data_IF_989540822451
#
_entry.id   IF_989540822451
#
_cell.length_a   1.000
_cell.length_b   1.000
_cell.length_c   1.000
_cell.angle_alpha   90.00
_cell.angle_beta   90.00
_cell.angle_gamma   90.00
#
_symmetry.space_group_name_H-M   'P 1'
#
loop_
_entity.id
_entity.type
_entity.pdbx_description
1 polymer ?
#
# COMPACT_ATOMS: atom_id res chain seq x y z
N UNK A 1 29.45 -31.70 -13.34
CA UNK A 1 29.01 -32.73 -11.89
C UNK A 1 29.99 -31.81 -10.58
N UNK A 2 29.89 -30.46 -10.51
CA UNK A 2 28.56 -30.25 -9.63
C UNK A 2 27.76 -30.99 -8.90
N UNK A 3 28.38 -30.33 -7.40
CA UNK A 3 27.33 -30.81 -6.33
C UNK A 3 28.08 -30.50 -4.97
N UNK A 4 27.10 -28.82 -4.81
CA UNK A 4 26.77 -28.51 -3.38
C UNK A 4 28.11 -27.54 -2.78
N UNK A 5 28.21 -25.98 -2.68
CA UNK A 5 28.20 -24.97 -2.07
C UNK A 5 27.33 -25.22 -0.98
N UNK A 6 27.29 -24.17 0.18
CA UNK A 6 25.65 -24.17 1.44
C UNK A 6 25.93 -25.22 2.69
N UNK A 7 26.24 -24.83 3.43
CA UNK A 7 25.30 -24.37 4.33
C UNK A 7 26.14 -23.90 5.79
N UNK A 8 25.70 -22.38 6.03
CA UNK A 8 25.65 -22.15 7.29
C UNK A 8 27.07 -21.44 8.04
N UNK A 9 27.28 -19.86 7.92
CA UNK A 9 27.88 -19.28 8.88
C UNK A 9 27.71 -19.95 10.29
N UNK A 10 28.59 -20.12 11.13
CA UNK A 10 28.04 -20.37 12.42
C UNK A 10 28.71 -18.69 13.00
N UNK A 11 27.70 -18.61 13.78
CA UNK A 11 27.71 -16.85 13.98
C UNK A 11 29.23 -17.64 15.44
N UNK A 12 30.01 -16.82 15.79
CA UNK A 12 30.64 -17.00 16.96
C UNK A 12 30.14 -16.13 18.09
N UNK A 13 29.49 -17.25 18.84
CA UNK A 13 28.91 -16.84 20.70
C UNK A 13 30.04 -16.67 21.10
N UNK A 14 30.38 -15.27 21.24
CA UNK A 14 31.80 -14.86 21.98
C UNK A 14 31.06 -15.28 23.49
N UNK A 15 31.57 -16.55 23.82
CA UNK A 15 31.67 -16.86 24.94
C UNK A 15 32.41 -16.24 25.58
N UNK A 16 32.65 -15.45 26.15
CA UNK A 16 34.08 -15.45 27.17
C UNK A 16 34.08 -16.50 28.54
N UNK A 17 34.98 -17.41 27.74
CA UNK A 17 35.24 -18.42 28.44
C UNK A 17 36.17 -17.48 29.80
N UNK A 18 35.96 -17.27 30.69
CA UNK A 18 36.97 -16.78 31.56
C UNK A 18 38.18 -17.68 31.82
N UNK A 19 39.47 -17.59 31.59
CA UNK A 19 40.27 -18.42 31.32
C UNK A 19 41.04 -19.08 32.83
N UNK A 20 39.82 -19.93 33.32
CA UNK A 20 40.17 -20.48 34.69
C UNK A 20 41.32 -20.98 34.30
N UNK A 21 42.51 -21.59 34.11
CA UNK A 21 43.74 -22.21 33.72
C UNK A 21 43.66 -23.73 34.84
N UNK A 22 42.99 -24.54 33.58
CA UNK A 22 42.07 -25.95 34.40
C UNK A 22 44.07 -26.39 34.04
N UNK A 23 44.43 -26.98 35.50
CA UNK A 23 45.29 -28.00 35.12
C UNK A 23 44.80 -29.01 34.74
N UNK A 24 45.55 -29.23 33.39
CA UNK A 24 45.63 -30.19 32.75
C UNK A 24 45.98 -31.45 33.29
N UNK A 25 45.02 -32.86 33.95
CA UNK A 25 45.51 -33.63 34.56
C UNK A 25 46.12 -34.74 33.41
N UNK A 26 46.63 -35.96 33.94
CA UNK A 26 47.60 -36.59 32.77
C UNK A 26 47.12 -37.15 32.16
N UNK A 27 47.06 -37.49 30.83
CA UNK A 27 46.36 -38.09 30.50
C UNK A 27 46.90 -40.13 30.37
N UNK A 28 45.25 -40.73 29.81
CA UNK A 28 45.12 -42.26 30.28
C UNK A 28 46.88 -42.97 29.48
N UNK A 29 46.94 -42.46 28.47
CA UNK A 29 48.07 -43.09 27.73
C UNK A 29 49.17 -42.79 28.23
N UNK A 30 49.68 -41.70 29.03
CA UNK A 30 50.61 -41.31 29.88
C UNK A 30 51.24 -41.79 30.68
N UNK A 31 52.62 -43.00 31.01
CA UNK A 31 52.73 -43.25 32.52
C UNK A 31 52.72 -43.36 33.23
N UNK A 32 52.29 -43.92 34.57
CA UNK A 32 52.86 -43.00 36.01
C UNK A 32 53.95 -42.64 36.53
N UNK A 33 54.73 -41.70 37.22
CA UNK A 33 56.06 -41.16 37.47
C UNK A 33 56.52 -42.89 37.98
N UNK A 34 58.05 -42.25 37.95
CA UNK A 34 58.64 -43.35 38.38
C UNK A 34 58.32 -43.53 40.06
N UNK A 35 58.34 -41.99 40.88
CA UNK A 35 58.27 -42.01 42.07
C UNK A 35 56.88 -42.59 42.54
N UNK A 36 56.25 -42.74 41.94
CA UNK A 36 54.93 -43.05 41.74
C UNK A 36 54.10 -44.68 42.11
N UNK A 37 55.28 -45.32 41.04
CA UNK A 37 54.95 -46.83 40.73
C UNK A 37 54.75 -47.73 41.99
N UNK A 38 55.43 -47.33 43.03
CA UNK A 38 55.60 -48.11 43.92
C UNK A 38 55.18 -47.70 45.31
N UNK A 39 54.23 -46.06 45.12
CA UNK A 39 54.11 -45.80 46.50
C UNK A 39 52.29 -45.95 46.95
N UNK A 40 52.57 -46.55 47.59
CA UNK A 40 51.47 -47.51 48.68
C UNK A 40 51.03 -46.37 49.63
N UNK A 41 49.49 -45.85 49.57
CA UNK A 41 49.07 -44.57 50.66
C UNK A 41 48.62 -45.38 51.58
N UNK A 42 48.94 -44.93 52.58
CA UNK A 42 49.03 -45.60 54.28
C UNK A 42 47.53 -44.93 54.56
N UNK A 43 46.98 -45.95 55.19
CA UNK A 43 45.30 -45.56 55.55
C UNK A 43 45.37 -44.91 56.98
N UNK A 44 44.96 -43.66 57.27
CA UNK A 44 45.49 -43.33 58.43
C UNK A 44 44.56 -44.21 59.08
N UNK A 45 45.08 -44.89 60.25
CA UNK A 45 44.35 -45.12 61.58
C UNK A 45 43.16 -43.96 61.90
N UNK A 46 41.95 -44.62 62.27
CA UNK A 46 41.21 -43.83 62.92
C UNK A 46 40.45 -44.37 64.63
N UNK A 47 40.59 -44.12 65.59
CA UNK A 47 40.22 -44.97 66.86
C UNK A 47 38.93 -45.63 66.51
N UNK A 48 37.94 -46.74 66.67
CA UNK A 48 36.65 -47.46 66.50
C UNK A 48 35.69 -46.54 66.38
N UNK A 49 35.46 -46.23 67.90
CA UNK A 49 34.42 -45.11 68.28
C UNK A 49 34.26 -43.98 67.24
N UNK A 50 34.91 -43.17 66.68
CA UNK A 50 35.14 -42.24 66.25
C UNK A 50 34.65 -42.42 64.73
N UNK A 51 35.36 -44.20 64.28
CA UNK A 51 34.28 -44.50 62.86
C UNK A 51 33.07 -44.72 62.97
N UNK A 52 32.85 -45.57 64.08
CA UNK A 52 31.26 -45.61 64.48
C UNK A 52 30.47 -44.51 64.55
N UNK A 53 30.60 -43.25 64.76
CA UNK A 53 30.22 -41.87 65.05
C UNK A 53 29.94 -41.82 64.17
N UNK A 54 30.96 -41.57 62.86
CA UNK A 54 31.03 -41.05 61.95
C UNK A 54 30.44 -41.76 60.96
N UNK A 55 30.14 -42.84 60.89
CA UNK A 55 29.27 -43.77 60.13
C UNK A 55 27.80 -43.47 60.56
N UNK A 56 27.41 -43.29 61.98
CA UNK A 56 26.12 -42.94 62.59
C UNK A 56 25.75 -41.62 61.50
N UNK A 57 26.37 -40.81 61.71
CA UNK A 57 26.19 -39.37 61.43
C UNK A 57 25.72 -39.19 59.78
N UNK A 58 27.07 -39.82 59.31
CA UNK A 58 26.77 -39.71 57.72
C UNK A 58 25.23 -40.83 57.44
N UNK A 59 24.85 -42.11 57.81
CA UNK A 59 24.06 -43.05 57.48
C UNK A 59 22.51 -42.27 57.73
N UNK A 60 22.63 -41.29 58.69
CA UNK A 60 21.41 -40.82 59.06
C UNK A 60 21.21 -39.34 58.02
N UNK A 61 22.34 -38.09 57.71
CA UNK A 61 22.14 -37.07 57.21
C UNK A 61 21.77 -37.80 55.56
N UNK A 62 22.36 -38.97 55.03
CA UNK A 62 21.87 -39.75 53.85
C UNK A 62 20.50 -39.80 53.70
N UNK A 63 19.53 -40.58 55.01
CA UNK A 63 18.77 -40.58 55.33
C UNK A 63 18.31 -39.56 54.96
N UNK A 64 17.80 -38.87 55.72
CA UNK A 64 17.62 -37.23 55.47
C UNK A 64 17.55 -36.62 54.43
N UNK A 65 18.40 -36.90 53.72
CA UNK A 65 18.48 -36.15 52.55
C UNK A 65 17.88 -37.09 51.37
N UNK A 66 17.93 -38.11 51.57
CA UNK A 66 17.31 -38.74 50.32
C UNK A 66 15.98 -38.60 50.77
N UNK A 67 15.00 -39.02 52.10
CA UNK A 67 13.51 -38.28 51.99
C UNK A 67 13.33 -36.46 51.55
N UNK A 68 14.24 -35.69 51.78
CA UNK A 68 14.15 -34.32 51.11
C UNK A 68 14.08 -34.53 49.73
N UNK A 69 14.83 -35.24 49.23
CA UNK A 69 15.04 -35.54 47.41
C UNK A 69 13.37 -36.43 46.81
N UNK A 70 13.01 -36.86 47.56
CA UNK A 70 11.76 -37.71 47.33
C UNK A 70 10.58 -37.26 47.39
N UNK A 71 10.69 -36.00 48.85
CA UNK A 71 9.46 -35.50 48.32
C UNK A 71 9.55 -33.92 46.93
N UNK A 72 10.99 -33.67 47.16
CA UNK A 72 10.71 -32.92 45.45
C UNK A 72 10.33 -33.48 44.45
N UNK A 73 10.90 -34.91 44.47
CA UNK A 73 10.56 -35.67 43.16
C UNK A 73 8.80 -35.37 43.61
N UNK A 74 8.49 -35.91 43.56
CA UNK A 74 6.75 -35.79 44.32
C UNK A 74 6.46 -34.74 44.00
N UNK A 75 6.63 -33.85 44.27
CA UNK A 75 6.00 -32.55 44.37
C UNK A 75 6.57 -31.96 42.71
N UNK A 76 7.39 -32.24 41.68
CA UNK A 76 7.68 -32.21 40.58
C UNK A 76 6.60 -32.96 39.44
N UNK A 77 6.58 -34.17 40.04
CA UNK A 77 5.68 -35.53 39.32
C UNK A 77 4.27 -34.65 39.69
N UNK A 78 3.73 -34.31 40.59
CA UNK A 78 2.32 -33.85 40.95
C UNK A 78 2.36 -32.31 40.21
N UNK A 79 3.84 -31.37 39.73
CA UNK A 79 3.08 -30.28 38.87
C UNK A 79 3.12 -30.91 37.17
N UNK A 80 3.75 -31.93 37.31
CA UNK A 80 3.77 -32.62 35.79
C UNK A 80 2.13 -32.95 35.76
N UNK A 81 1.73 -33.94 36.35
CA UNK A 81 -0.31 -33.93 36.51
C UNK A 81 -1.08 -32.85 36.22
N UNK A 82 -0.73 -31.84 36.77
CA UNK A 82 -1.83 -30.88 36.27
C UNK A 82 -2.11 -30.24 35.18
N UNK A 83 -1.62 -31.15 34.07
CA UNK A 83 -1.97 -31.17 32.65
C UNK A 83 -3.41 -31.22 32.48
N UNK A 84 -3.99 -31.82 33.62
CA UNK A 84 -5.54 -32.21 33.14
C UNK A 84 -6.62 -30.47 33.46
N UNK A 85 -5.78 -29.56 34.03
CA UNK A 85 -5.90 -27.87 34.26
C UNK A 85 -5.97 -27.77 32.52
N UNK A 86 -4.48 -27.65 32.30
CA UNK A 86 -4.20 -27.02 31.33
C UNK A 86 -5.07 -27.73 30.20
N UNK A 87 -5.59 -28.71 29.85
CA UNK A 87 -6.39 -29.26 29.07
C UNK A 87 -7.79 -28.70 28.99
N UNK A 88 -8.14 -28.36 30.62
CA UNK A 88 -9.95 -27.71 30.43
C UNK A 88 -9.50 -26.40 30.36
N UNK A 89 -8.08 -25.60 30.32
CA UNK A 89 -8.30 -24.19 30.10
C UNK A 89 -8.07 -23.72 28.76
N UNK A 90 -7.23 -25.37 27.80
CA UNK A 90 -7.52 -24.86 26.40
C UNK A 90 -8.57 -25.51 25.68
N UNK A 91 -9.41 -26.08 26.40
CA UNK A 91 -11.02 -26.17 25.68
C UNK A 91 -11.85 -25.10 26.11
N UNK A 92 -11.48 -24.32 27.33
CA UNK A 92 -11.86 -23.10 27.53
C UNK A 92 -11.80 -21.75 26.27
N UNK A 93 -10.48 -21.94 26.36
CA UNK A 93 -9.83 -20.60 25.04
C UNK A 93 -10.50 -21.33 23.62
N UNK A 94 -10.64 -22.51 23.43
CA UNK A 94 -10.95 -23.25 22.20
C UNK A 94 -12.85 -22.66 21.69
N UNK A 95 -13.48 -22.92 22.90
CA UNK A 95 -14.74 -22.28 22.85
C UNK A 95 -15.00 -20.79 23.01
N UNK A 96 -14.27 -20.03 23.62
CA UNK A 96 -14.43 -18.44 23.60
C UNK A 96 -13.93 -18.16 22.01
N UNK A 97 -12.54 -18.25 21.78
CA UNK A 97 -12.45 -18.37 20.30
C UNK A 97 -12.94 -18.61 18.93
N UNK A 98 -13.33 -19.84 19.27
CA UNK A 98 -15.64 -20.06 18.49
C UNK A 98 -16.39 -19.04 18.23
N UNK A 99 -16.24 -18.44 19.66
CA UNK A 99 -17.69 -17.53 19.86
C UNK A 99 -17.31 -15.68 19.39
N UNK A 100 -15.77 -15.87 19.07
CA UNK A 100 -15.25 -14.48 18.57
C UNK A 100 -15.30 -15.02 17.24
N UNK A 101 -15.34 -16.05 16.49
CA UNK A 101 -15.35 -16.07 15.29
C UNK A 101 -16.27 -15.78 14.52
N UNK A 102 -17.40 -16.21 15.32
CA UNK A 102 -18.71 -16.00 15.32
C UNK A 102 -19.34 -14.55 15.13
N UNK A 103 -19.16 -14.01 16.44
CA UNK A 103 -19.55 -12.34 16.41
C UNK A 103 -18.34 -11.77 15.45
N UNK A 104 -17.55 -12.13 14.92
CA UNK A 104 -16.56 -11.35 13.47
C UNK A 104 -17.44 -11.41 12.00
N UNK A 105 -18.33 -12.83 12.12
CA UNK A 105 -18.76 -13.20 10.67
C UNK A 105 -19.95 -12.06 10.95
N UNK A 106 -21.01 -12.30 11.72
CA UNK A 106 -21.84 -11.35 12.05
C UNK A 106 -21.37 -9.53 11.71
N UNK A 107 -20.74 -9.50 12.30
CA UNK A 107 -20.36 -7.93 12.22
C UNK A 107 -19.65 -7.51 10.67
N UNK A 108 -19.36 -8.34 9.87
CA UNK A 108 -19.01 -8.61 7.91
C UNK A 108 -19.57 -8.21 7.77
N UNK A 109 -20.87 -9.70 7.98
CA UNK A 109 -22.25 -9.57 7.21
C UNK A 109 -22.75 -7.96 7.55
N UNK A 110 -23.01 -7.66 8.60
CA UNK A 110 -23.38 -6.29 8.49
C UNK A 110 -22.49 -5.05 8.01
N UNK A 111 -21.30 -5.27 7.74
CA UNK A 111 -20.21 -4.34 7.36
C UNK A 111 -19.96 -4.17 5.89
N UNK A 112 -20.92 -5.59 5.38
CA UNK A 112 -21.38 -5.46 3.54
C UNK A 112 -22.18 -4.71 3.05
N UNK A 113 -23.76 -5.08 4.25
CA UNK A 113 -24.54 -4.89 3.52
C UNK A 113 -24.78 -3.05 3.88
N UNK A 114 -24.16 -2.46 4.62
CA UNK A 114 -23.35 -0.91 4.27
C UNK A 114 -23.05 -0.97 3.37
N UNK A 115 -21.75 -1.21 2.87
CA UNK A 115 -21.11 -1.31 1.63
C UNK A 115 -21.93 -1.66 0.53
N UNK A 116 -23.06 -2.88 0.65
CA UNK A 116 -23.84 -2.23 -0.76
C UNK A 116 -24.59 -1.75 -0.88
N UNK A 117 -25.29 -1.11 0.30
CA UNK A 117 -26.24 0.15 0.20
C UNK A 117 -25.68 1.30 -0.21
N UNK A 118 -24.37 1.66 0.08
CA UNK A 118 -23.51 2.64 -0.40
C UNK A 118 -22.76 2.75 -1.87
N UNK A 119 -22.92 1.55 -2.40
CA UNK A 119 -22.63 1.15 -4.10
C UNK A 119 -23.70 1.46 -4.42
N UNK A 120 -24.90 0.60 -4.34
CA UNK A 120 -25.95 1.55 -4.96
C UNK A 120 -26.04 2.55 -4.80
N UNK A 121 -26.16 3.41 -3.78
CA UNK A 121 -26.65 4.58 -4.01
C UNK A 121 -25.57 5.55 -4.59
N UNK A 122 -24.25 5.21 -5.14
CA UNK A 122 -23.27 5.60 -5.94
C UNK A 122 -23.57 5.35 -7.35
N UNK A 123 -23.86 4.06 -7.72
CA UNK A 123 -24.33 3.64 -8.63
C UNK A 123 -25.61 4.95 -9.56
N UNK A 124 -26.43 4.74 -8.68
CA UNK A 124 -27.58 5.68 -8.96
C UNK A 124 -26.97 7.28 -9.36
N UNK A 125 -26.53 7.56 -8.31
CA UNK A 125 -25.49 8.96 -8.40
C UNK A 125 -25.05 8.76 -10.04
N UNK A 126 -23.88 7.81 -10.12
CA UNK A 126 -23.11 7.95 -11.61
C UNK A 126 -24.49 8.00 -12.67
N UNK A 127 -25.08 6.66 -12.88
CA UNK A 127 -26.43 6.84 -13.75
C UNK A 127 -26.87 8.33 -14.20
N UNK A 128 -27.51 9.06 -12.85
CA UNK A 128 -28.17 10.59 -13.23
C UNK A 128 -26.74 11.25 -13.52
N UNK A 129 -25.57 11.28 -13.38
CA UNK A 129 -24.66 12.47 -13.81
C UNK A 129 -24.10 11.66 -15.37
N UNK A 130 -24.31 11.04 -15.65
CA UNK A 130 -24.36 9.86 -17.22
C UNK A 130 -25.03 10.84 -17.89
N UNK A 131 -26.65 10.78 -17.79
CA UNK A 131 -27.58 11.19 -18.29
C UNK A 131 -27.36 12.81 -18.61
N UNK A 132 -27.21 13.13 -17.60
CA UNK A 132 -27.42 15.15 -17.11
C UNK A 132 -25.89 15.12 -18.57
N UNK A 133 -25.16 14.47 -18.68
CA UNK A 133 -23.77 15.05 -19.61
C UNK A 133 -24.42 14.64 -20.96
N UNK A 134 -24.97 13.63 -21.07
CA UNK A 134 -25.29 13.02 -22.38
C UNK A 134 -26.91 14.00 -23.11
N UNK A 135 -27.40 14.23 -22.11
CA UNK A 135 -28.42 15.32 -22.43
C UNK A 135 -27.67 16.41 -22.52
N UNK A 136 -26.70 16.90 -21.55
CA UNK A 136 -25.84 18.35 -22.23
C UNK A 136 -25.19 18.41 -23.58
N UNK A 137 -24.74 16.98 -23.91
CA UNK A 137 -23.68 17.18 -24.91
C UNK A 137 -24.69 16.78 -25.98
N UNK A 138 -25.51 16.13 -26.13
CA UNK A 138 -26.62 16.35 -27.35
C UNK A 138 -26.97 17.79 -27.76
N UNK A 139 -27.28 18.77 -26.76
CA UNK A 139 -27.94 19.99 -26.82
C UNK A 139 -26.31 20.82 -27.48
N UNK A 140 -25.64 20.75 -27.06
CA UNK A 140 -24.24 21.63 -27.23
C UNK A 140 -24.24 20.96 -28.79
N UNK A 141 -23.67 19.57 -29.65
CA UNK A 141 -23.73 18.85 -30.66
C UNK A 141 -25.13 19.09 -31.66
N UNK A 142 -26.41 19.54 -30.99
CA UNK A 142 -27.26 20.09 -31.96
C UNK A 142 -27.27 21.70 -32.47
N UNK A 143 -26.49 22.41 -31.57
CA UNK A 143 -26.55 23.51 -31.27
C UNK A 143 -25.08 24.06 -32.54
N UNK A 144 -24.30 23.16 -32.46
CA UNK A 144 -23.12 23.00 -33.18
C UNK A 144 -23.57 22.70 -34.64
N UNK A 145 -24.41 21.83 -34.50
CA UNK A 145 -24.67 21.32 -36.17
C UNK A 145 -25.78 22.53 -36.90
N UNK A 146 -26.57 22.90 -36.02
CA UNK A 146 -27.36 24.11 -36.35
C UNK A 146 -26.41 25.44 -36.90
N UNK A 147 -25.17 25.87 -36.27
CA UNK A 147 -24.61 26.44 -36.67
C UNK A 147 -23.85 26.53 -38.10
N UNK A 148 -23.46 25.47 -38.02
CA UNK A 148 -22.27 24.77 -39.43
C UNK A 148 -23.48 24.46 -40.45
N UNK A 149 -24.64 24.36 -40.24
CA UNK A 149 -25.70 23.96 -41.73
C UNK A 149 -26.10 25.69 -41.80
N UNK A 150 -26.05 26.56 -40.97
CA UNK A 150 -26.36 28.04 -40.99
C UNK A 150 -25.06 28.72 -42.12
N UNK A 151 -23.50 27.99 -41.78
CA UNK A 151 -22.82 28.45 -42.75
C UNK A 151 -22.49 28.21 -43.98
N UNK A 152 -22.91 26.42 -44.03
CA UNK A 152 -22.84 26.06 -44.91
C UNK A 152 -24.19 26.62 -46.12
N UNK A 153 -24.83 27.00 -45.68
CA UNK A 153 -26.11 27.73 -46.49
C UNK A 153 -26.19 29.28 -47.05
N UNK A 154 -25.31 30.03 -46.28
CA UNK A 154 -24.71 31.17 -46.73
C UNK A 154 -23.37 31.32 -47.56
N UNK A 155 -22.59 29.82 -47.42
CA UNK A 155 -21.66 29.88 -48.13
C UNK A 155 -22.30 29.26 -49.74
N UNK A 156 -23.07 28.05 -49.72
CA UNK A 156 -24.09 28.23 -50.69
C UNK A 156 -24.48 29.04 -51.63
N UNK A 157 -25.48 30.43 -50.95
CA UNK A 157 -25.96 31.36 -51.62
C UNK A 157 -24.60 32.06 -52.50
N UNK A 158 -23.21 32.64 -51.50
CA UNK A 158 -22.24 32.68 -51.87
C UNK A 158 -21.65 32.51 -53.05
N UNK A 159 -21.54 31.11 -53.71
CA UNK A 159 -20.87 30.44 -54.28
C UNK A 159 -21.76 30.52 -55.68
N UNK A 160 -22.92 30.66 -55.33
CA UNK A 160 -23.68 31.38 -56.75
C UNK A 160 -23.30 32.53 -57.38
N UNK A 161 -22.86 33.14 -56.72
CA UNK A 161 -22.25 34.64 -57.48
C UNK A 161 -20.89 34.84 -57.37
N UNK A 162 -20.51 33.29 -57.26
CA UNK A 162 -18.61 33.15 -57.95
C UNK A 162 -18.70 33.24 -59.11
N UNK A 163 -17.24 33.85 -59.33
CA UNK A 163 -17.51 34.34 -61.19
C UNK A 163 -17.06 32.48 -61.53
N UNK A 164 -17.69 31.69 -62.29
CA UNK A 164 -16.97 30.43 -62.98
C UNK A 164 -16.18 31.00 -63.92
N UNK A 165 -15.41 29.85 -64.69
CA UNK A 165 -14.56 29.68 -65.50
C UNK A 165 -15.01 30.34 -66.77
N UNK A 166 -16.42 30.12 -67.27
CA UNK A 166 -16.96 30.55 -68.24
C UNK A 166 -17.87 32.57 -68.31
N UNK A 167 -17.59 32.34 -66.60
CA UNK A 167 -18.26 33.96 -67.12
C UNK A 167 -16.91 35.06 -66.96
N UNK A 168 -15.80 34.32 -66.84
CA UNK A 168 -14.94 35.48 -66.75
C UNK A 168 -14.95 36.72 -67.52
N UNK A 169 -14.91 36.53 -69.27
CA UNK A 169 -14.56 37.52 -69.68
C UNK A 169 -15.72 39.06 -69.72
N UNK A 170 -16.92 38.42 -69.16
CA UNK A 170 -18.21 39.25 -68.86
C UNK A 170 -17.70 39.96 -67.56
N UNK A 171 -17.13 39.14 -66.32
CA UNK A 171 -17.06 40.04 -64.94
C UNK A 171 -15.96 40.68 -65.20
N UNK A 172 -15.17 40.68 -65.99
CA UNK A 172 -14.16 41.68 -66.52
C UNK A 172 -14.01 42.88 -66.87
N UNK A 173 -15.26 42.78 -67.71
CA UNK A 173 -15.83 44.10 -68.55
C UNK A 173 -16.55 44.65 -67.44
N UNK A 174 -17.53 44.09 -66.71
CA UNK A 174 -18.57 44.52 -65.60
C UNK A 174 -17.52 45.61 -64.57
N UNK A 175 -16.46 44.88 -64.52
CA UNK A 175 -15.52 45.17 -62.95
C UNK A 175 -14.61 46.53 -63.96
N UNK A 176 -14.51 46.54 -64.86
CA UNK A 176 -13.54 47.36 -65.77
C UNK A 176 -14.67 48.90 -65.68
N UNK A 177 -16.10 48.45 -65.82
CA UNK A 177 -17.17 49.44 -66.20
C UNK A 177 -17.70 49.99 -65.15
N UNK A 178 -17.86 49.33 -63.85
CA UNK A 178 -18.58 49.77 -62.40
C UNK A 178 -16.92 49.40 -61.48
N UNK A 179 -15.99 50.57 -61.38
CA UNK A 179 -15.24 50.41 -60.18
C UNK A 179 -15.72 51.03 -59.14
N UNK A 180 -15.71 50.12 -57.99
CA UNK A 180 -16.55 50.24 -56.56
C UNK A 180 -15.59 50.49 -55.49
N UNK A 181 -15.61 51.73 -54.74
CA UNK A 181 -14.93 52.66 -54.15
C UNK A 181 -15.14 51.86 -52.81
N UNK A 182 -14.28 51.24 -52.03
CA UNK A 182 -14.52 50.87 -50.34
C UNK A 182 -13.88 51.86 -49.22
N UNK A 183 -13.17 52.99 -49.55
CA UNK A 183 -12.95 53.91 -48.74
C UNK A 183 -13.78 54.67 -47.97
N UNK A 184 -13.38 54.55 -46.51
CA UNK A 184 -14.67 55.38 -45.76
C UNK A 184 -13.71 55.98 -44.70
N UNK A 185 -14.26 56.97 -43.89
CA UNK A 185 -13.63 57.35 -42.79
C UNK A 185 -14.92 57.35 -41.61
N UNK A 186 -14.22 57.01 -40.41
CA UNK A 186 -15.24 57.17 -38.84
C UNK A 186 -15.54 58.11 -38.49
N UNK A 187 -15.95 59.31 -37.80
CA UNK A 187 -15.99 59.80 -36.75
C UNK A 187 -15.56 59.61 -35.08
N UNK A 188 -15.33 59.95 -34.54
CA UNK A 188 -15.05 60.33 -32.95
C UNK A 188 -16.44 59.36 -32.50
N UNK A 189 -17.44 60.07 -32.86
CA UNK A 189 -18.82 59.47 -32.61
C UNK A 189 -19.39 58.42 -33.19
N UNK A 190 -18.82 57.48 -34.04
CA UNK A 190 -18.77 56.39 -34.72
C UNK A 190 -19.81 56.50 -35.80
N UNK A 191 -19.67 58.01 -36.58
CA UNK A 191 -20.59 57.70 -37.79
C UNK A 191 -19.65 57.33 -39.07
N UNK A 192 -20.42 56.42 -40.18
CA UNK A 192 -19.77 56.56 -41.30
C UNK A 192 -19.64 57.14 -42.39
N UNK A 193 -18.64 57.83 -43.05
CA UNK A 193 -18.44 58.94 -44.09
C UNK A 193 -17.98 57.57 -45.48
N UNK A 194 -18.62 57.12 -46.45
CA UNK A 194 -18.49 56.71 -47.51
C UNK A 194 -18.02 57.70 -48.76
N UNK A 195 -16.66 57.15 -49.62
CA UNK A 195 -16.38 57.79 -50.50
C UNK A 195 -15.47 58.95 -50.46
N UNK A 196 -14.36 58.64 -51.26
CA UNK A 196 -13.35 59.78 -51.50
C UNK A 196 -13.35 61.04 -51.81
N UNK A 197 -14.69 61.71 -52.15
CA UNK A 197 -15.00 63.04 -52.41
C UNK A 197 -15.75 63.36 -51.85
N UNK A 198 -16.63 62.96 -50.82
CA UNK A 198 -17.91 63.00 -50.02
C UNK A 198 -17.02 64.48 -49.05
N UNK A 199 -18.07 65.31 -48.82
CA UNK A 199 -17.66 66.67 -48.13
C UNK A 199 -19.05 66.02 -46.95
N UNK A 200 -18.42 66.38 -45.57
CA UNK A 200 -19.38 66.24 -44.22
C UNK A 200 -20.31 67.71 -44.66
N UNK A 201 -20.34 68.42 -45.30
CA UNK A 201 -21.03 69.31 -45.33
C UNK A 201 -22.45 69.16 -46.58
N UNK A 202 -22.18 68.19 -46.84
CA UNK A 202 -23.61 67.66 -48.03
C UNK A 202 -24.24 66.48 -47.45
N UNK A 203 -23.63 65.55 -46.97
CA UNK A 203 -24.93 64.91 -45.66
C UNK A 203 -25.57 65.55 -44.84
N UNK A 204 -26.73 65.15 -45.06
CA UNK A 204 -27.93 65.77 -43.82
C UNK A 204 -27.68 64.80 -42.38
N UNK A 205 -27.93 65.29 -41.25
CA UNK A 205 -27.52 64.28 -40.27
C UNK A 205 -28.67 63.24 -40.01
N UNK A 206 -29.77 63.41 -41.00
CA UNK A 206 -30.41 62.08 -40.63
C UNK A 206 -30.08 61.78 -41.67
N UNK A 207 -29.47 61.32 -42.57
CA UNK A 207 -28.76 59.84 -43.30
C UNK A 207 -27.57 59.59 -42.86
N UNK A 208 -27.36 60.24 -41.95
CA UNK A 208 -25.60 59.33 -41.29
C UNK A 208 -25.75 57.70 -40.73
N UNK A 209 -25.31 56.74 -41.53
CA UNK A 209 -25.40 55.81 -40.60
C UNK A 209 -23.86 55.38 -39.45
N UNK A 210 -24.70 54.87 -38.62
CA UNK A 210 -23.74 54.47 -37.46
C UNK A 210 -23.68 52.75 -37.63
N UNK A 211 -22.18 52.19 -36.98
CA UNK A 211 -21.84 51.50 -36.80
C UNK A 211 -22.05 51.04 -35.64
#
# INVERSE_FOLDING_TARGET
MEFLKLLSTRTPSTTIVRNVLVWKRKPMHLPTAKSKLFRITQRIRRPDDERAETKRIIDNYNTQMKSIRLHFYKELLKKADTGEEGILQAKKDEEEHLRLLEENRIENEKAAQRREARLEAARQALQEKVIKTLSTKEAEEKQIIEKLEAIVREKKEMVATMIARENVEQAIEEALANPIDFDFAIDQNGYVYRGKETRLSEIPEDKRERL
#
